data_IF_615963710309
#
_entry.id   IF_615963710309
#
_cell.length_a   1.000
_cell.length_b   1.000
_cell.length_c   1.000
_cell.angle_alpha   90.00
_cell.angle_beta   90.00
_cell.angle_gamma   90.00
#
_symmetry.space_group_name_H-M   'P 1'
#
loop_
_entity.id
_entity.type
_entity.pdbx_description
1 polymer ?
#
# COMPACT_ATOMS: atom_id res chain seq x y z
N UNK A 1 -4.42 1.51 11.71
CA UNK A 1 -3.00 1.45 10.79
C UNK A 1 -1.65 0.62 11.49
N UNK A 2 -1.31 0.31 10.88
CA UNK A 2 -0.24 -0.60 11.73
C UNK A 2 0.96 -0.15 11.55
N UNK A 3 0.91 0.68 12.90
CA UNK A 3 1.85 1.89 13.64
C UNK A 3 3.01 1.19 14.59
N UNK A 4 3.96 1.53 14.65
CA UNK A 4 5.45 1.56 15.23
C UNK A 4 5.07 0.86 16.66
N UNK A 5 3.92 1.99 17.61
CA UNK A 5 3.16 1.64 18.83
C UNK A 5 2.49 0.26 19.07
N UNK A 6 2.02 -0.43 17.63
CA UNK A 6 1.31 -1.27 17.74
C UNK A 6 2.06 -3.08 16.90
N UNK A 7 3.34 -2.05 17.20
CA UNK A 7 4.38 -3.60 16.59
C UNK A 7 4.80 -3.27 15.07
N UNK A 8 4.41 -2.83 14.81
CA UNK A 8 4.49 -2.67 12.98
C UNK A 8 5.01 -1.30 12.23
N UNK A 9 5.51 -1.07 10.75
CA UNK A 9 6.47 0.00 10.64
C UNK A 9 5.78 1.41 9.83
N UNK A 10 4.40 1.12 9.32
CA UNK A 10 4.16 2.42 9.26
C UNK A 10 4.67 3.78 10.44
N UNK A 11 5.49 4.52 9.78
CA UNK A 11 6.16 5.31 10.21
C UNK A 11 5.06 7.14 9.92
N UNK A 12 4.25 7.15 10.36
CA UNK A 12 3.26 8.09 10.67
C UNK A 12 3.56 9.49 11.25
N UNK A 13 4.51 10.19 11.07
CA UNK A 13 5.14 11.33 11.96
C UNK A 13 4.08 12.01 12.27
N UNK A 14 3.12 12.62 11.16
CA UNK A 14 1.98 13.25 11.20
C UNK A 14 1.34 12.97 12.40
N UNK A 15 1.07 12.24 12.46
CA UNK A 15 -0.21 11.46 13.91
C UNK A 15 0.74 11.01 14.82
N UNK A 16 2.24 10.60 14.92
CA UNK A 16 2.71 10.07 16.29
C UNK A 16 3.73 11.14 16.40
N UNK A 17 3.53 11.61 17.81
CA UNK A 17 4.31 13.24 17.82
C UNK A 17 5.74 12.72 18.54
N UNK A 18 5.43 11.99 19.06
CA UNK A 18 6.86 10.56 19.58
C UNK A 18 7.85 10.24 18.60
N UNK A 19 7.42 9.92 17.09
CA UNK A 19 8.19 9.82 15.78
C UNK A 19 9.23 11.29 15.89
N UNK A 20 10.09 10.88 15.12
CA UNK A 20 11.28 11.69 14.85
C UNK A 20 11.43 11.56 13.82
N UNK A 21 11.76 13.05 12.84
CA UNK A 21 12.07 12.96 11.00
C UNK A 21 13.54 12.39 11.12
N UNK A 22 13.61 11.39 10.41
CA UNK A 22 15.11 10.90 10.07
C UNK A 22 15.22 9.52 9.91
N UNK A 23 16.49 8.96 9.75
CA UNK A 23 16.50 7.53 9.30
C UNK A 23 15.87 6.58 10.23
N UNK A 24 15.35 6.81 11.69
CA UNK A 24 14.40 6.06 12.26
C UNK A 24 13.24 4.81 11.39
N UNK A 25 12.59 6.13 10.21
CA UNK A 25 11.75 5.81 9.57
C UNK A 25 12.23 4.53 8.32
N UNK A 26 13.49 4.32 8.36
CA UNK A 26 14.36 3.61 7.46
C UNK A 26 14.43 2.13 8.04
N UNK A 27 14.63 1.74 9.26
CA UNK A 27 14.98 0.50 9.97
C UNK A 27 13.67 -0.32 11.27
N UNK A 28 12.79 -0.66 9.48
CA UNK A 28 11.92 -1.88 9.42
C UNK A 28 11.74 -2.47 8.64
N UNK A 29 11.95 -3.77 8.76
CA UNK A 29 11.40 -5.03 8.28
C UNK A 29 10.35 -5.87 8.66
N UNK A 30 9.22 -7.09 7.63
CA UNK A 30 8.71 -7.57 7.62
C UNK A 30 8.82 -8.71 6.51
N UNK A 31 7.55 -10.12 6.52
CA UNK A 31 8.08 -10.97 5.88
C UNK A 31 8.89 -12.25 6.33
N UNK A 32 9.96 -12.73 5.83
CA UNK A 32 10.72 -13.69 5.90
C UNK A 32 11.78 -13.38 6.89
N UNK A 33 12.21 -14.08 7.95
CA UNK A 33 12.97 -13.13 9.33
C UNK A 33 13.88 -14.76 8.73
N UNK A 34 13.92 -15.86 8.54
CA UNK A 34 14.73 -16.44 7.87
C UNK A 34 14.66 -17.53 6.64
N UNK A 35 15.64 -18.06 6.11
CA UNK A 35 15.68 -18.39 4.42
C UNK A 35 15.58 -17.66 3.78
N UNK A 36 15.64 -16.21 4.08
CA UNK A 36 15.88 -15.03 2.90
C UNK A 36 16.26 -15.61 1.69
N UNK A 37 15.39 -15.34 0.74
CA UNK A 37 15.94 -15.58 -0.97
C UNK A 37 15.79 -14.37 -1.61
N UNK A 38 14.98 -13.42 -1.21
CA UNK A 38 14.83 -12.15 -1.44
C UNK A 38 14.90 -11.02 -0.67
N UNK A 39 14.81 -9.67 -0.99
CA UNK A 39 15.10 -8.42 -0.15
C UNK A 39 13.53 -7.98 -1.25
N UNK A 40 13.05 -7.24 -0.60
CA UNK A 40 12.23 -6.25 -1.44
C UNK A 40 12.13 -4.70 -0.72
N UNK A 41 11.51 -3.64 -1.31
CA UNK A 41 11.22 -2.04 -0.93
C UNK A 41 9.99 -1.88 -0.77
N UNK A 42 9.16 -1.58 0.39
CA UNK A 42 7.60 -1.24 -0.16
C UNK A 42 7.60 -0.05 0.03
N UNK A 43 7.62 0.82 -1.33
CA UNK A 43 7.67 2.38 -0.68
C UNK A 43 6.35 2.81 -1.00
N UNK A 44 5.73 4.15 -0.04
CA UNK A 44 4.42 4.77 -0.28
C UNK A 44 3.74 5.55 0.87
N UNK A 45 2.62 5.68 0.56
CA UNK A 45 1.89 6.76 1.51
C UNK A 45 1.48 5.58 2.76
N UNK A 46 0.36 6.44 3.41
CA UNK A 46 -0.65 5.63 4.20
C UNK A 46 -1.12 4.64 3.51
N UNK A 47 -1.34 4.21 2.14
CA UNK A 47 -1.83 3.34 1.26
C UNK A 47 -0.80 2.24 1.43
N UNK A 48 0.55 2.54 1.42
CA UNK A 48 1.35 1.42 1.52
C UNK A 48 1.38 1.18 3.26
N UNK A 49 1.70 2.23 3.48
CA UNK A 49 1.60 1.62 5.08
C UNK A 49 0.46 0.54 5.99
N UNK A 50 -0.60 0.28 5.17
CA UNK A 50 -1.93 -0.36 5.39
C UNK A 50 -1.57 -1.40 5.09
N UNK A 51 -0.97 -2.04 3.82
CA UNK A 51 -0.40 -2.81 2.78
C UNK A 51 0.85 -4.10 4.07
N UNK A 52 1.29 -3.44 5.24
CA UNK A 52 2.77 -3.51 5.57
C UNK A 52 2.05 -5.57 6.04
N UNK A 53 1.14 -5.39 6.63
CA UNK A 53 0.39 -6.52 7.19
C UNK A 53 0.14 -7.71 6.15
N UNK A 54 -0.10 -7.30 5.01
CA UNK A 54 -0.26 -8.05 3.65
C UNK A 54 1.16 -8.39 3.36
N UNK A 55 1.95 -7.76 3.17
CA UNK A 55 3.60 -8.34 2.79
C UNK A 55 4.37 -9.06 4.06
N UNK A 56 3.79 -8.68 5.09
CA UNK A 56 4.35 -9.66 6.33
C UNK A 56 4.37 -11.15 5.99
N UNK A 57 2.85 -11.66 5.78
CA UNK A 57 1.91 -12.59 5.20
C UNK A 57 2.59 -13.11 4.01
N UNK A 58 2.71 -12.67 2.89
CA UNK A 58 2.99 -12.79 1.40
C UNK A 58 4.51 -13.00 1.45
N UNK A 59 5.62 -12.18 2.16
CA UNK A 59 6.63 -12.46 2.12
C UNK A 59 7.31 -13.14 2.65
N UNK A 60 6.59 -13.81 3.91
CA UNK A 60 6.93 -15.08 4.89
C UNK A 60 6.52 -16.56 3.50
N UNK A 61 5.80 -16.16 2.51
CA UNK A 61 5.30 -17.32 1.68
C UNK A 61 6.14 -17.38 0.56
N UNK A 62 7.13 -16.40 0.10
CA UNK A 62 8.04 -15.84 -1.08
C UNK A 62 9.18 -16.60 -0.78
N UNK A 63 9.22 -16.57 0.88
CA UNK A 63 11.19 -16.51 1.52
C UNK A 63 11.55 -14.84 0.79
N UNK A 64 10.82 -13.60 1.20
CA UNK A 64 10.91 -12.53 0.97
C UNK A 64 11.26 -11.57 2.52
N UNK A 65 12.47 -10.70 2.33
CA UNK A 65 12.23 -9.90 3.92
C UNK A 65 12.02 -8.25 3.11
N UNK A 66 10.62 -8.15 3.44
CA UNK A 66 10.39 -6.58 3.04
C UNK A 66 10.53 -5.67 3.88
N UNK A 67 11.26 -4.40 3.33
CA UNK A 67 11.50 -3.22 4.12
C UNK A 67 10.29 -2.22 3.37
N UNK A 68 9.34 -1.92 4.58
CA UNK A 68 8.39 -0.77 4.62
C UNK A 68 9.12 0.71 4.86
N UNK A 69 9.21 1.82 3.78
CA UNK A 69 9.89 3.01 3.92
C UNK A 69 8.01 3.97 3.23
N UNK A 70 8.01 3.81 4.16
CA UNK A 70 6.21 4.58 4.31
C UNK A 70 5.82 5.58 5.17
N UNK A 71 5.43 6.65 5.26
CA UNK A 71 5.06 7.84 5.99
C UNK A 71 3.75 8.60 5.21
N UNK A 72 3.24 9.61 5.53
CA UNK A 72 2.00 10.31 5.43
C UNK A 72 2.28 10.70 4.28
N UNK A 73 1.35 10.96 3.19
CA UNK A 73 1.45 11.42 1.81
C UNK A 73 2.16 11.43 1.38
N UNK A 74 3.39 10.56 1.27
CA UNK A 74 4.46 9.95 0.55
C UNK A 74 4.29 9.20 -0.44
N UNK A 75 3.71 9.45 -1.36
CA UNK A 75 3.12 8.77 -2.59
C UNK A 75 4.58 7.93 -3.34
N UNK A 76 4.67 7.24 -4.26
CA UNK A 76 5.96 6.66 -4.59
C UNK A 76 6.67 7.93 -6.06
N UNK A 77 7.48 8.23 -5.92
CA UNK A 77 7.95 9.45 -6.27
C UNK A 77 9.85 9.76 -6.17
N UNK A 78 10.20 10.42 -7.26
CA UNK A 78 11.76 10.61 -6.94
C UNK A 78 11.93 12.19 -6.80
N UNK A 79 10.84 12.92 -7.32
CA UNK A 79 10.66 14.53 -7.37
C UNK A 79 10.70 14.89 -6.14
N UNK A 80 9.82 16.15 -5.50
CA UNK A 80 9.92 17.38 -4.64
C UNK A 80 8.31 17.41 -4.30
N UNK A 81 7.67 16.85 -5.61
CA UNK A 81 6.14 17.37 -5.29
C UNK A 81 5.64 16.50 -4.15
N UNK A 82 4.68 17.11 -3.52
CA UNK A 82 3.73 16.48 -2.49
C UNK A 82 2.30 17.22 -2.22
N UNK A 83 1.67 15.94 -1.60
CA UNK A 83 0.04 16.41 -1.90
C UNK A 83 -0.14 16.82 -0.36
N UNK A 84 0.55 16.66 0.52
CA UNK A 84 0.06 17.20 1.96
C UNK A 84 0.36 18.32 2.39
N UNK A 85 0.49 18.90 3.30
CA UNK A 85 0.92 20.38 4.01
C UNK A 85 2.03 20.24 3.39
N UNK A 86 2.80 21.21 3.39
CA UNK A 86 4.20 22.04 2.95
C UNK A 86 4.43 23.35 3.98
N UNK A 87 5.38 23.74 4.43
CA UNK A 87 6.67 22.18 5.27
C UNK A 87 5.47 21.75 6.34
N UNK A 88 6.31 20.43 6.63
CA UNK A 88 5.64 19.67 7.51
C UNK A 88 6.41 18.23 7.66
N UNK A 89 6.33 17.97 9.32
CA UNK A 89 7.10 16.69 9.21
C UNK A 89 7.24 15.33 8.58
N UNK A 90 5.58 15.03 7.78
CA UNK A 90 5.59 14.25 6.76
C UNK A 90 6.73 14.73 5.48
N UNK A 91 6.24 15.78 5.01
CA UNK A 91 7.21 16.35 3.85
C UNK A 91 8.74 16.06 4.06
N UNK A 92 8.70 16.50 5.07
CA UNK A 92 10.72 16.34 5.56
C UNK A 92 11.13 14.49 6.13
N UNK A 93 10.06 13.42 6.06
CA UNK A 93 9.94 12.52 6.25
C UNK A 93 10.10 12.06 4.69
N UNK A 94 8.83 12.23 3.59
CA UNK A 94 9.14 12.09 2.63
C UNK A 94 10.21 12.21 1.77
N UNK A 95 10.80 13.12 1.28
CA UNK A 95 12.42 13.58 1.29
C UNK A 95 13.13 12.72 1.72
N UNK A 96 13.43 12.30 3.00
CA UNK A 96 14.18 10.98 3.65
C UNK A 96 13.91 9.87 2.83
N UNK A 97 12.38 9.43 2.34
CA UNK A 97 12.21 7.96 2.18
C UNK A 97 12.47 8.10 0.64
N UNK A 98 12.36 9.52 -0.18
CA UNK A 98 12.84 9.07 -1.64
C UNK A 98 14.19 9.22 -1.95
N UNK A 99 15.09 9.82 -1.42
CA UNK A 99 16.09 10.09 -1.11
C UNK A 99 16.96 8.81 -1.16
N UNK A 100 16.58 7.65 -0.15
CA UNK A 100 16.41 6.36 0.04
C UNK A 100 16.56 5.68 -0.76
N UNK A 101 15.03 5.86 -1.65
CA UNK A 101 14.67 5.22 -2.68
C UNK A 101 15.37 5.34 -3.81
N UNK A 102 16.08 6.46 -4.07
CA UNK A 102 16.67 6.91 -5.25
C UNK A 102 18.26 6.18 -5.24
N UNK A 103 18.84 6.25 -4.28
CA UNK A 103 20.22 5.57 -3.18
C UNK A 103 19.85 4.20 -3.64
N UNK A 104 19.02 3.44 -2.96
CA UNK A 104 19.26 1.74 -3.03
C UNK A 104 18.15 1.00 -3.61
N UNK A 105 17.36 1.89 -4.75
CA UNK A 105 16.37 0.75 -5.32
C UNK A 105 17.03 -0.24 -6.55
N UNK A 106 18.02 -0.37 -6.80
CA UNK A 106 18.90 -1.41 -7.29
C UNK A 106 19.52 -2.69 -5.89
N UNK A 107 19.34 -2.64 -4.76
CA UNK A 107 19.83 -2.91 -4.24
C UNK A 107 18.73 -4.13 -3.39
N UNK A 108 17.67 -4.02 -4.21
CA UNK A 108 16.21 -4.81 -3.94
C UNK A 108 16.11 -5.64 -5.00
N UNK A 109 15.59 -7.16 -5.11
CA UNK A 109 15.52 -7.68 -5.92
C UNK A 109 14.12 -7.20 -6.47
N UNK A 110 12.99 -6.66 -6.03
CA UNK A 110 11.77 -5.94 -6.42
C UNK A 110 11.24 -5.08 -5.73
N UNK A 111 10.56 -3.97 -6.14
CA UNK A 111 9.80 -3.00 -5.45
C UNK A 111 8.47 -2.88 -5.70
N UNK A 112 8.01 -2.25 -4.42
CA UNK A 112 6.38 -2.73 -4.47
C UNK A 112 5.69 -1.25 -4.11
N UNK A 113 5.25 -0.83 -4.67
CA UNK A 113 4.81 0.76 -4.86
C UNK A 113 3.36 0.45 -4.72
N UNK A 114 2.66 1.29 -3.46
CA UNK A 114 1.18 1.56 -2.93
C UNK A 114 1.03 3.05 -2.77
N UNK A 115 -0.24 3.17 -3.08
CA UNK A 115 -0.31 4.36 -2.92
C UNK A 115 -1.98 5.31 -2.88
N UNK A 116 -2.39 6.35 -2.28
CA UNK A 116 -3.58 7.30 -2.48
C UNK A 116 -3.96 6.71 -4.00
N UNK A 117 -3.72 6.40 -4.73
CA UNK A 117 -3.61 6.58 -6.69
C UNK A 117 -4.92 7.78 -7.15
N UNK A 118 -5.98 7.80 -6.45
CA UNK A 118 -6.79 8.78 -6.26
C UNK A 118 -6.08 10.43 -6.13
N UNK A 119 -5.13 10.61 -5.70
CA UNK A 119 -4.90 11.69 -5.28
C UNK A 119 -2.96 11.73 -6.04
N UNK A 120 -2.82 10.69 -7.30
CA UNK A 120 -1.63 11.06 -7.98
C UNK A 120 -2.41 11.55 -9.34
N UNK A 121 -3.64 10.68 -9.52
CA UNK A 121 -4.70 11.56 -10.64
C UNK A 121 -5.22 12.42 -10.54
N UNK A 122 -4.91 13.00 -9.50
CA UNK A 122 -5.81 14.44 -9.85
C UNK A 122 -5.07 15.85 -9.94
N UNK A 123 -3.66 15.66 -9.71
CA UNK A 123 -2.78 16.26 -11.00
C UNK A 123 -1.46 16.28 -11.25
N UNK A 124 -1.71 16.39 -13.00
CA UNK A 124 -0.79 16.00 -13.93
C UNK A 124 0.69 15.88 -13.34
N UNK A 125 1.03 16.49 -12.55
CA UNK A 125 2.59 16.65 -11.77
C UNK A 125 3.03 15.42 -10.97
N UNK A 126 2.04 15.16 -10.50
CA UNK A 126 2.46 13.88 -9.12
C UNK A 126 2.04 12.78 -10.16
N UNK A 127 1.47 12.60 -11.16
CA UNK A 127 1.37 11.58 -12.09
C UNK A 127 2.57 11.99 -12.77
N UNK A 128 3.39 12.28 -13.01
CA UNK A 128 4.28 12.79 -14.36
C UNK A 128 5.30 12.30 -13.60
N UNK A 129 5.89 12.87 -12.25
CA UNK A 129 6.61 12.11 -11.30
C UNK A 129 6.54 10.25 -10.96
N UNK A 130 5.36 10.05 -10.67
CA UNK A 130 5.01 8.71 -10.60
C UNK A 130 5.83 7.94 -12.03
N UNK A 131 5.34 8.37 -13.12
CA UNK A 131 5.61 7.76 -14.51
C UNK A 131 7.23 8.10 -14.73
N UNK A 132 7.70 9.21 -14.09
CA UNK A 132 9.39 9.30 -14.33
C UNK A 132 9.77 8.04 -13.38
N UNK A 133 9.53 7.89 -12.39
CA UNK A 133 10.11 6.65 -11.41
C UNK A 133 10.01 5.32 -12.32
N UNK A 134 8.75 5.11 -13.05
CA UNK A 134 8.67 3.81 -13.49
C UNK A 134 9.64 3.90 -14.74
N UNK A 135 9.58 4.71 -15.64
CA UNK A 135 10.53 4.68 -16.57
C UNK A 135 11.87 4.70 -16.03
N UNK A 136 12.39 5.19 -14.90
CA UNK A 136 13.81 5.02 -14.22
C UNK A 136 14.04 3.43 -13.34
N UNK A 137 13.08 2.78 -12.89
CA UNK A 137 12.91 1.51 -12.76
C UNK A 137 13.48 0.44 -13.89
N UNK A 138 12.38 0.83 -14.76
CA UNK A 138 12.42 -0.05 -16.08
C UNK A 138 13.99 -0.18 -16.50
N UNK A 139 14.91 1.19 -16.55
CA UNK A 139 15.60 1.56 -17.29
C UNK A 139 16.90 0.63 -16.61
N UNK A 140 16.84 0.80 -15.30
CA UNK A 140 17.41 0.06 -14.21
C UNK A 140 17.16 -1.90 -13.88
N UNK A 141 16.51 -2.22 -14.75
CA UNK A 141 15.29 -3.53 -15.03
C UNK A 141 15.26 -3.68 -13.58
N UNK A 142 14.86 -3.37 -12.64
CA UNK A 142 14.43 -3.10 -11.16
C UNK A 142 12.50 -3.92 -11.78
N UNK A 143 12.31 -4.92 -11.21
CA UNK A 143 11.27 -5.69 -11.25
C UNK A 143 10.43 -4.77 -10.50
N UNK A 144 9.03 -4.09 -10.81
CA UNK A 144 8.06 -3.38 -10.09
C UNK A 144 6.86 -4.77 -9.60
N UNK A 145 6.48 -3.96 -8.40
CA UNK A 145 4.97 -4.52 -7.91
C UNK A 145 3.95 -3.64 -7.59
N UNK A 146 3.15 -3.28 -8.95
CA UNK A 146 2.16 -1.88 -7.91
C UNK A 146 0.95 -2.63 -7.64
N UNK A 147 0.67 -2.52 -6.21
CA UNK A 147 -0.99 -2.35 -5.46
C UNK A 147 -1.66 -1.68 -6.27
N UNK A 148 -2.99 -2.03 -6.14
CA UNK A 148 -4.47 -0.96 -6.31
C UNK A 148 -4.58 -0.88 -4.99
N UNK A 149 -5.54 0.11 -4.99
CA UNK A 149 -6.42 0.91 -4.00
C UNK A 149 -7.69 0.42 -4.11
N UNK A 150 -8.09 0.14 -2.26
CA UNK A 150 -9.08 -0.55 -1.86
C UNK A 150 -10.44 0.15 -2.09
N UNK A 151 -11.25 -0.32 -2.28
CA UNK A 151 -12.79 0.34 -2.45
C UNK A 151 -13.03 1.45 -1.26
N UNK A 152 -13.48 2.86 -1.68
CA UNK A 152 -13.17 3.95 -1.25
C UNK A 152 -14.73 3.78 -0.58
N UNK A 153 -15.34 4.10 0.71
CA UNK A 153 -16.02 4.35 1.21
C UNK A 153 -16.53 5.76 1.53
N UNK A 154 -18.17 6.30 1.69
CA UNK A 154 -18.26 7.96 1.89
C UNK A 154 -18.01 7.74 3.37
N UNK A 155 -17.86 7.00 4.68
CA UNK A 155 -18.42 6.64 5.46
C UNK A 155 -17.34 5.77 6.22
N UNK A 156 -16.75 5.96 7.74
CA UNK A 156 -16.10 5.40 8.80
C UNK A 156 -16.40 4.08 9.26
N UNK A 157 -15.98 3.42 8.30
CA UNK A 157 -16.68 1.64 8.50
C UNK A 157 -16.91 1.04 9.62
N UNK A 158 -15.14 1.12 10.09
CA UNK A 158 -14.30 0.55 10.87
C UNK A 158 -15.09 0.84 12.84
N UNK A 159 -15.80 2.28 12.68
CA UNK A 159 -16.37 2.70 13.82
C UNK A 159 -18.02 2.10 13.52
N UNK A 160 -18.70 2.39 12.32
CA UNK A 160 -20.06 1.49 12.05
C UNK A 160 -20.00 0.15 12.27
N UNK A 161 -19.03 -0.63 12.37
CA UNK A 161 -19.09 -1.75 12.56
C UNK A 161 -18.97 -2.07 13.89
N UNK A 162 -18.07 -1.08 14.19
CA UNK A 162 -17.96 -1.17 16.34
C UNK A 162 -18.86 -0.93 16.75
N UNK A 163 -19.50 0.23 16.77
CA UNK A 163 -21.00 0.25 17.16
C UNK A 163 -22.11 -0.60 16.74
N UNK A 164 -22.52 -1.05 15.76
CA UNK A 164 -23.23 -2.48 15.42
C UNK A 164 -22.83 -3.52 16.18
N UNK A 165 -21.96 -3.93 16.44
CA UNK A 165 -21.28 -5.28 17.57
C UNK A 165 -21.85 -4.47 18.64
N UNK A 166 -21.20 -3.34 19.66
CA UNK A 166 -21.77 -2.85 20.65
C UNK A 166 -23.12 -2.92 20.91
N UNK A 167 -24.33 -2.95 20.17
CA UNK A 167 -25.32 -2.60 20.00
C UNK A 167 -26.40 -4.47 19.92
N UNK A 168 -25.08 -4.91 19.62
CA UNK A 168 -25.56 -6.69 19.30
C UNK A 168 -26.44 -6.97 17.81
N UNK A 169 -26.26 -6.02 17.17
CA UNK A 169 -26.57 -5.75 15.86
C UNK A 169 -26.03 -6.34 14.30
N UNK A 170 -26.34 -6.95 13.71
CA UNK A 170 -25.76 -7.64 12.36
C UNK A 170 -25.37 -6.47 11.38
N UNK A 171 -24.18 -6.57 11.05
CA UNK A 171 -23.62 -5.40 10.42
C UNK A 171 -23.98 -5.80 9.26
N UNK A 172 -23.82 -5.06 8.05
CA UNK A 172 -24.69 -4.76 6.48
C UNK A 172 -23.35 -3.81 5.74
N UNK A 173 -22.20 -4.31 5.46
CA UNK A 173 -21.73 -3.51 4.41
C UNK A 173 -22.06 -3.60 3.14
N UNK A 174 -22.83 -3.83 2.64
CA UNK A 174 -23.86 -3.80 1.76
C UNK A 174 -24.66 -2.46 1.46
N UNK A 175 -24.94 -2.07 2.71
CA UNK A 175 -25.52 -0.76 2.81
C UNK A 175 -24.67 0.86 3.05
N UNK A 176 -23.71 0.59 2.79
CA UNK A 176 -22.84 1.64 2.76
C UNK A 176 -21.96 1.50 1.59
N UNK A 177 -22.16 0.83 0.80
CA UNK A 177 -21.61 0.72 -0.74
C UNK A 177 -22.22 1.77 -1.47
N UNK A 178 -21.40 2.49 -2.07
CA UNK A 178 -21.33 3.38 -2.86
C UNK A 178 -20.73 4.21 -4.32
N UNK A 179 -21.18 3.59 -5.63
CA UNK A 179 -20.14 3.24 -6.62
C UNK A 179 -19.83 4.32 -6.66
N UNK A 180 -20.83 5.81 -6.70
CA UNK A 180 -20.24 7.00 -7.10
C UNK A 180 -19.05 7.48 -5.91
N UNK A 181 -19.07 7.15 -5.10
CA UNK A 181 -18.25 7.75 -4.81
C UNK A 181 -16.58 6.81 -4.50
N UNK A 182 -16.68 5.58 -4.63
CA UNK A 182 -15.54 5.00 -5.48
C UNK A 182 -15.19 4.83 -6.51
N UNK A 183 -16.11 6.42 -7.48
CA UNK A 183 -15.72 5.96 -9.00
C UNK A 183 -14.04 6.57 -9.30
N UNK A 184 -13.84 7.43 -8.14
CA UNK A 184 -12.56 8.50 -8.68
C UNK A 184 -11.45 6.88 -7.77
N UNK A 185 -11.55 6.03 -6.70
CA UNK A 185 -10.85 5.01 -6.78
C UNK A 185 -10.37 4.31 -8.04
N UNK A 186 -11.45 3.84 -8.36
CA UNK A 186 -11.63 2.85 -9.29
C UNK A 186 -11.08 3.34 -10.97
N UNK A 187 -11.31 4.60 -10.99
CA UNK A 187 -10.73 5.05 -12.09
C UNK A 187 -9.32 5.16 -11.98
N UNK A 188 -8.29 6.16 -11.00
CA UNK A 188 -7.37 6.02 -10.63
C UNK A 188 -6.64 4.37 -10.58
N UNK A 189 -6.78 3.27 -10.24
CA UNK A 189 -6.63 2.07 -10.33
C UNK A 189 -6.56 1.74 -11.60
N UNK A 190 -7.67 1.95 -12.09
CA UNK A 190 -7.72 1.83 -14.37
C UNK A 190 -6.68 2.56 -15.16
N UNK A 191 -6.11 3.95 -14.39
CA UNK A 191 -5.24 4.28 -15.25
C UNK A 191 -4.01 4.14 -14.74
N UNK A 192 -3.58 3.82 -13.37
CA UNK A 192 -2.06 3.19 -12.53
C UNK A 192 -2.10 1.76 -13.99
N UNK A 193 -2.97 1.05 -13.78
CA UNK A 193 -2.86 -0.49 -14.73
C UNK A 193 -2.56 -0.22 -16.15
N UNK A 194 -2.92 0.64 -16.35
CA UNK A 194 -2.97 1.27 -18.17
C UNK A 194 -1.50 1.91 -18.10
N UNK A 195 -0.93 2.26 -17.52
CA UNK A 195 0.44 3.09 -17.04
C UNK A 195 1.87 2.00 -17.18
N UNK A 196 0.87 0.98 -15.50
CA UNK A 196 2.06 -0.22 -15.92
C UNK A 196 1.97 -1.21 -17.06
N UNK A 197 1.33 -1.15 -18.13
CA UNK A 197 1.62 -1.57 -19.41
C UNK A 197 2.59 -1.22 -20.24
N UNK A 198 2.98 0.19 -20.00
CA UNK A 198 4.34 0.71 -20.65
C UNK A 198 5.64 -0.31 -20.78
N UNK A 199 5.54 -0.61 -19.19
CA UNK A 199 7.11 -1.37 -18.94
C UNK A 199 6.74 -3.05 -18.92
N UNK A 200 8.02 -3.52 -19.23
CA UNK A 200 8.13 -5.13 -18.80
C UNK A 200 8.26 -5.22 -17.82
N UNK A 201 9.42 -4.68 -16.70
CA UNK A 201 9.28 -4.89 -15.69
C UNK A 201 8.45 -5.09 -14.50
N UNK A 202 6.96 -4.57 -15.04
CA UNK A 202 5.83 -4.02 -14.26
C UNK A 202 4.75 -4.96 -13.75
N UNK A 203 4.38 -5.61 -12.61
CA UNK A 203 3.45 -6.38 -12.70
C UNK A 203 2.29 -5.42 -11.58
N UNK A 204 0.94 -5.40 -11.99
CA UNK A 204 -0.33 -4.88 -11.35
C UNK A 204 -0.65 -5.94 -10.71
N UNK A 205 -1.06 -5.88 -9.12
CA UNK A 205 -1.98 -6.42 -8.75
C UNK A 205 -3.67 -5.78 -8.50
N UNK A 206 -4.19 -6.13 -9.28
CA UNK A 206 -5.69 -5.17 -9.27
C UNK A 206 -6.73 -5.41 -7.81
N UNK A 207 -7.26 -4.94 -7.66
CA UNK A 207 -8.35 -4.39 -6.98
C UNK A 207 -9.27 -6.32 -6.32
N UNK A 208 -9.60 -6.66 -7.69
CA UNK A 208 -10.26 -7.72 -7.38
C UNK A 208 -9.23 -9.29 -6.99
N UNK A 209 -8.40 -8.93 -7.12
CA UNK A 209 -7.05 -9.85 -6.86
C UNK A 209 -6.46 -9.50 -5.05
N UNK A 210 -6.54 -8.41 -4.94
CA UNK A 210 -6.46 -8.25 -3.08
C UNK A 210 -7.80 -7.94 -2.49
N UNK A 211 -9.21 -7.78 -2.92
CA UNK A 211 -9.78 -7.86 -2.08
C UNK A 211 -11.35 -9.07 -2.73
N UNK A 212 -11.99 -9.47 -1.58
CA UNK A 212 -12.62 -9.87 -1.59
C UNK A 212 -14.27 -9.18 -2.24
N UNK A 213 -15.05 -10.05 -3.11
CA UNK A 213 -16.46 -9.33 -3.72
C UNK A 213 -17.12 -8.27 -2.31
N UNK A 214 -16.95 -9.03 -1.83
CA UNK A 214 -17.75 -8.27 -0.50
C UNK A 214 -17.16 -7.26 -0.03
N UNK A 215 -15.82 -6.77 0.10
CA UNK A 215 -14.97 -6.12 1.08
C UNK A 215 -14.30 -6.35 2.27
N UNK A 216 -15.53 -7.64 2.81
CA UNK A 216 -15.38 -8.38 4.17
C UNK A 216 -14.80 -9.83 4.27
N UNK A 217 -14.08 -10.10 5.40
CA UNK A 217 -13.09 -11.16 5.81
C UNK A 217 -14.51 -12.58 5.69
N UNK A 218 -14.01 -13.74 5.85
CA UNK A 218 -15.27 -14.65 5.43
C UNK A 218 -16.05 -14.51 6.88
N UNK A 219 -15.41 -13.64 8.35
CA UNK A 219 -16.39 -13.91 9.11
C UNK A 219 -16.95 -12.58 9.49
N UNK A 220 -17.09 -11.82 7.76
CA UNK A 220 -18.06 -10.79 8.33
C UNK A 220 -17.31 -9.64 8.63
N UNK A 221 -16.25 -9.58 8.89
CA UNK A 221 -15.28 -8.36 9.34
C UNK A 221 -15.11 -7.45 7.93
N UNK A 222 -15.33 -6.03 7.97
CA UNK A 222 -15.11 -5.42 6.96
C UNK A 222 -13.31 -5.15 7.03
N UNK A 223 -12.73 -4.94 5.19
CA UNK A 223 -11.55 -4.68 5.18
C UNK A 223 -11.11 -3.28 5.87
N UNK A 224 -11.87 -2.45 5.39
CA UNK A 224 -11.98 -0.73 5.76
C UNK A 224 -12.07 -0.65 7.18
N UNK A 225 -10.83 0.63 7.35
CA UNK A 225 -10.65 1.30 8.81
C UNK A 225 -11.61 1.87 8.89
N UNK A 226 -11.57 3.06 8.14
CA UNK A 226 -12.28 4.44 8.03
C UNK A 226 -12.73 4.37 6.81
N UNK A 227 -12.64 4.05 5.95
CA UNK A 227 -13.57 4.32 4.56
C UNK A 227 -12.27 3.94 3.40
N UNK A 228 -10.79 4.81 3.91
CA UNK A 228 -10.11 4.71 3.30
C UNK A 228 -8.80 3.60 2.91
N UNK A 229 -8.63 3.48 4.41
CA UNK A 229 -7.43 2.54 4.94
C UNK A 229 -8.06 1.31 4.99
N UNK A 230 -7.55 -0.13 5.02
CA UNK A 230 -7.73 -1.19 5.45
C UNK A 230 -6.85 -1.37 6.96
N UNK A 231 -7.94 -2.14 7.59
CA UNK A 231 -7.44 -2.56 8.81
C UNK A 231 -5.82 -3.71 8.75
N UNK A 232 -5.33 -3.44 9.74
CA UNK A 232 -4.45 -4.85 10.09
C UNK A 232 -5.26 -5.69 9.67
N UNK A 233 -6.58 -6.58 10.17
CA UNK A 233 -6.61 -7.57 10.36
C UNK A 233 -7.34 -7.71 8.72
N UNK A 234 -7.98 -6.56 7.95
CA UNK A 234 -8.16 -6.78 6.81
C UNK A 234 -7.43 -6.58 5.95
N UNK A 235 -5.90 -6.40 5.95
CA UNK A 235 -4.58 -6.43 5.17
C UNK A 235 -4.06 -8.08 5.74
N UNK A 236 -4.23 -8.77 6.63
CA UNK A 236 -3.69 -10.11 6.68
C UNK A 236 -4.92 -10.65 6.10
N UNK A 237 -6.16 -10.71 6.13
CA UNK A 237 -7.23 -11.42 5.32
C UNK A 237 -7.21 -10.87 4.03
N UNK A 238 -6.60 -10.15 3.40
CA UNK A 238 -6.62 -9.51 1.93
C UNK A 238 -5.18 -10.60 1.23
N UNK A 239 -4.18 -11.02 2.36
CA UNK A 239 -2.89 -11.61 2.03
C UNK A 239 -3.39 -13.32 2.02
N UNK A 240 -4.00 -13.95 3.03
CA UNK A 240 -5.25 -14.80 2.51
C UNK A 240 -5.88 -14.96 1.23
N UNK A 241 -6.79 -14.18 1.28
CA UNK A 241 -7.31 -13.84 0.04
C UNK A 241 -7.00 -14.36 -1.72
N UNK A 242 -5.60 -13.12 -1.33
CA UNK A 242 -4.83 -13.36 -2.95
C UNK A 242 -4.00 -14.53 -2.82
N UNK A 243 -3.65 -15.38 -1.88
CA UNK A 243 -2.90 -16.52 -2.33
C UNK A 243 -3.44 -17.54 -2.87
N UNK A 244 -4.82 -17.60 -3.03
CA UNK A 244 -6.20 -18.48 -3.70
C UNK A 244 -6.20 -17.95 -5.11
N UNK A 245 -5.83 -16.88 -6.00
CA UNK A 245 -5.61 -15.66 -7.31
C UNK A 245 -5.11 -16.49 -8.02
N UNK A 246 -5.21 -16.42 -9.67
CA UNK A 246 -4.50 -16.64 -10.29
C UNK A 246 -3.09 -15.67 -10.35
N UNK A 247 -3.49 -13.91 -9.45
CA UNK A 247 -2.28 -13.13 -9.97
C UNK A 247 -1.14 -13.83 -8.85
N UNK A 248 -1.63 -14.27 -7.63
CA UNK A 248 -0.64 -14.61 -6.99
C UNK A 248 0.47 -16.14 -7.76
N UNK A 249 -0.22 -17.03 -8.38
CA UNK A 249 0.26 -18.08 -8.55
C UNK A 249 1.31 -17.53 -9.71
N UNK A 250 1.35 -16.69 -10.27
CA UNK A 250 1.99 -15.79 -11.65
C UNK A 250 2.94 -15.17 -10.71
N UNK A 251 3.11 -14.44 -9.72
CA UNK A 251 3.69 -13.43 -8.77
C UNK A 251 4.98 -14.71 -8.24
N UNK A 252 4.24 -15.96 -7.77
CA UNK A 252 5.45 -16.92 -7.31
C UNK A 252 6.14 -17.70 -8.72
N UNK A 253 5.84 -17.77 -9.40
CA UNK A 253 6.78 -18.58 -11.04
C UNK A 253 7.91 -17.28 -11.07
N UNK A 254 7.24 -16.15 -10.71
CA UNK A 254 8.68 -15.25 -11.02
C UNK A 254 9.92 -15.11 -9.91
N UNK A 255 9.41 -15.45 -8.56
CA UNK A 255 10.24 -15.99 -7.32
C UNK A 255 10.27 -17.46 -6.94
N UNK A 256 10.45 -18.11 -8.15
CA UNK A 256 11.11 -19.10 -8.21
C UNK A 256 13.00 -19.18 -8.43
#
# INVERSE_FOLDING_TARGET
>A
MPLPSNGWCFYSVDSIQTLKVGKDGLNCSVGAEENIKYKALLFGDSFAGHNIPFWDEIGKKLNTQVQPITTNWCYPSLGMEFPGTQPSRAFDQCVINRQFLAKNMTNYDYLIFSGFWSNVNMDSKYLAEFENLLSQTSKLDVPVIIMAAPYSFNKNIGNLYKRDAWLNKSFDLSKYMDNEHDKASYQANKKIFQLSKKYKNLIFIDRQSLYSNSNETEAGIPYSLDGGHISILGSKASAKYFQETDTYRDLKKIFR
#
